data_IF_308268428522
#
_entry.id   IF_308268428522
#
_cell.length_a   1.000
_cell.length_b   1.000
_cell.length_c   1.000
_cell.angle_alpha   90.00
_cell.angle_beta   90.00
_cell.angle_gamma   90.00
#
_symmetry.space_group_name_H-M   'P 1'
#
loop_
_entity.id
_entity.type
_entity.pdbx_description
1 polymer ?
#
# COMPACT_ATOMS: atom_id res chain seq x y z
N UNK A 1 1.09 19.70 -21.74
CA UNK A 1 0.65 18.09 -20.60
C UNK A 1 1.94 19.10 -19.33
N UNK A 2 1.63 19.09 -18.62
CA UNK A 2 2.34 19.67 -17.38
C UNK A 2 2.94 18.28 -16.73
N UNK A 3 3.71 18.04 -16.40
CA UNK A 3 4.08 16.91 -15.73
C UNK A 3 2.93 16.61 -14.87
N UNK A 4 2.99 14.96 -15.04
CA UNK A 4 2.40 14.50 -13.65
C UNK A 4 2.27 14.73 -12.47
N UNK A 5 2.08 15.71 -11.77
CA UNK A 5 2.14 16.46 -10.46
C UNK A 5 2.71 15.25 -9.90
N UNK A 6 4.09 14.63 -9.72
CA UNK A 6 3.86 13.95 -8.19
C UNK A 6 3.36 14.19 -7.27
N UNK A 7 2.40 13.42 -6.78
CA UNK A 7 1.61 13.46 -5.48
C UNK A 7 2.24 13.71 -3.95
N UNK A 8 2.50 14.57 -3.93
CA UNK A 8 3.27 15.03 -2.29
C UNK A 8 2.23 14.80 -1.32
N UNK A 9 2.08 13.82 0.00
CA UNK A 9 1.47 14.37 1.10
C UNK A 9 2.02 15.09 2.10
N UNK A 10 1.53 15.99 2.37
CA UNK A 10 1.92 16.98 3.35
C UNK A 10 1.31 16.76 5.23
N UNK A 11 1.80 17.00 5.89
CA UNK A 11 1.62 16.92 7.49
C UNK A 11 1.75 17.58 8.05
N UNK A 12 0.52 18.17 8.92
CA UNK A 12 1.10 19.52 9.39
C UNK A 12 0.00 19.71 10.63
N UNK A 13 0.22 20.48 11.50
CA UNK A 13 -0.04 21.27 12.45
C UNK A 13 -0.73 22.83 11.67
N UNK A 14 -1.75 23.07 12.31
CA UNK A 14 -2.15 24.25 11.80
C UNK A 14 -3.54 25.27 12.96
N UNK A 15 -2.93 26.09 13.42
CA UNK A 15 -3.67 27.68 13.99
C UNK A 15 -4.41 28.36 13.12
N UNK A 16 -5.54 28.58 13.13
CA UNK A 16 -6.41 29.87 12.67
C UNK A 16 -6.51 30.51 13.77
N UNK A 17 -6.37 31.65 13.78
CA UNK A 17 -6.62 32.96 14.61
C UNK A 17 -7.63 34.58 13.69
N UNK A 18 -8.16 35.21 14.35
CA UNK A 18 -8.86 36.20 13.93
C UNK A 18 -7.52 37.35 14.21
N UNK A 19 -7.94 38.29 13.54
CA UNK A 19 -6.74 39.23 13.37
C UNK A 19 -6.44 40.14 14.52
N UNK A 20 -7.38 40.07 15.74
CA UNK A 20 -7.02 40.27 16.53
C UNK A 20 -6.71 39.13 17.95
N UNK A 21 -6.09 37.88 17.23
CA UNK A 21 -5.51 36.55 18.00
C UNK A 21 -6.19 35.95 18.36
N UNK A 22 -7.51 35.91 18.11
CA UNK A 22 -8.47 34.92 18.79
C UNK A 22 -8.13 33.52 17.89
N UNK A 23 -8.34 32.63 18.46
CA UNK A 23 -8.16 31.39 18.41
C UNK A 23 -9.50 30.86 17.85
N UNK A 24 -9.91 30.71 16.21
CA UNK A 24 -11.20 29.99 15.87
C UNK A 24 -10.89 28.56 15.53
N UNK A 25 -9.68 28.24 15.29
CA UNK A 25 -9.50 26.99 15.11
C UNK A 25 -7.95 26.39 15.51
N UNK A 26 -8.26 25.32 15.96
CA UNK A 26 -6.60 24.24 15.44
C UNK A 26 -6.70 22.73 16.02
N UNK A 27 -5.98 22.29 15.43
CA UNK A 27 -5.19 20.93 15.34
C UNK A 27 -4.16 20.30 16.78
N UNK A 28 -3.92 21.88 17.50
CA UNK A 28 -3.13 21.56 18.42
C UNK A 28 -3.88 21.31 19.88
N UNK A 29 -3.59 20.70 20.80
CA UNK A 29 -4.42 20.43 22.41
C UNK A 29 -4.34 21.91 22.89
N UNK A 30 -3.09 22.33 23.14
CA UNK A 30 -2.67 23.57 23.96
C UNK A 30 -4.21 24.48 23.36
N UNK A 31 -4.58 23.98 22.30
CA UNK A 31 -5.76 25.28 21.81
C UNK A 31 -6.61 24.52 21.54
N UNK A 32 -7.53 23.40 22.31
CA UNK A 32 -8.64 23.01 22.14
C UNK A 32 -9.16 22.24 21.13
N UNK A 33 -8.01 21.72 20.05
CA UNK A 33 -7.92 20.68 19.00
C UNK A 33 -7.31 18.94 19.37
N UNK A 34 -7.65 18.23 18.86
CA UNK A 34 -7.26 16.63 19.14
C UNK A 34 -5.81 16.59 19.24
N UNK A 35 -4.78 17.07 18.56
CA UNK A 35 -3.44 16.97 18.90
C UNK A 35 -3.42 15.93 17.51
N UNK A 36 -4.18 16.08 16.94
CA UNK A 36 -3.82 15.41 15.55
C UNK A 36 -3.83 15.69 14.54
N UNK A 37 -2.12 15.55 13.61
CA UNK A 37 -2.11 16.62 12.07
C UNK A 37 -2.87 16.40 11.36
N UNK A 38 -3.28 17.58 10.16
CA UNK A 38 -3.93 17.23 9.27
C UNK A 38 -3.04 16.78 7.88
N UNK A 39 -3.22 16.07 7.16
CA UNK A 39 -2.76 15.23 6.22
C UNK A 39 -3.81 16.26 5.00
N UNK A 40 -2.51 16.05 3.90
CA UNK A 40 -3.08 16.88 2.53
C UNK A 40 -2.20 16.07 1.52
N UNK A 41 -2.75 15.79 0.19
CA UNK A 41 -2.24 15.01 -0.94
C UNK A 41 -2.18 16.50 -1.64
N UNK A 42 -1.23 16.65 -2.62
CA UNK A 42 -1.21 18.39 -3.16
C UNK A 42 -1.66 17.85 -4.06
N UNK A 43 -2.56 18.58 -4.73
CA UNK A 43 -3.78 18.46 -6.25
C UNK A 43 -4.55 17.40 -5.73
N UNK A 44 -5.14 16.53 -4.96
CA UNK A 44 -5.86 15.64 -5.19
C UNK A 44 -6.96 15.61 -3.42
N UNK A 45 -6.62 16.20 -2.46
CA UNK A 45 -7.21 16.71 -1.17
C UNK A 45 -8.06 17.96 -1.83
N UNK A 46 -9.08 17.63 -1.26
CA UNK A 46 -10.07 19.18 -1.42
C UNK A 46 -9.03 20.53 -0.02
N UNK A 47 -8.88 21.44 -0.05
CA UNK A 47 -8.45 22.07 0.22
C UNK A 47 -8.38 23.79 0.05
N UNK A 48 -8.62 24.64 0.74
CA UNK A 48 -8.81 26.07 0.45
C UNK A 48 -7.59 26.40 -0.72
N UNK A 49 -7.82 27.54 -1.22
CA UNK A 49 -6.52 27.98 -2.08
C UNK A 49 -5.72 28.45 -1.49
N UNK A 50 -5.33 29.19 -0.21
CA UNK A 50 -4.24 29.57 0.25
C UNK A 50 -2.95 28.68 0.66
N UNK A 51 -4.06 27.32 0.78
CA UNK A 51 -2.85 26.68 1.56
C UNK A 51 -2.46 25.67 0.40
N UNK A 52 -3.27 25.56 -0.93
CA UNK A 52 -2.73 24.87 -2.26
C UNK A 52 -1.44 25.98 -2.69
N UNK A 53 -1.71 26.96 -3.00
CA UNK A 53 -0.61 27.83 -3.20
C UNK A 53 0.49 27.96 -1.56
N UNK A 54 0.50 27.81 -0.84
CA UNK A 54 1.42 28.17 0.68
C UNK A 54 1.90 27.37 0.89
N UNK A 55 1.48 25.64 1.64
CA UNK A 55 2.07 24.51 1.41
C UNK A 55 3.64 24.31 0.34
N UNK A 56 3.72 24.11 -1.15
CA UNK A 56 4.27 24.22 -1.58
C UNK A 56 5.52 25.31 -1.30
N UNK A 57 5.41 26.74 -0.29
CA UNK A 57 6.59 27.75 -0.18
C UNK A 57 7.65 26.92 1.50
N UNK A 58 7.11 26.19 1.69
CA UNK A 58 7.42 25.62 3.25
C UNK A 58 8.44 24.43 3.12
N UNK A 59 9.66 25.03 4.20
CA UNK A 59 10.26 23.43 4.30
C UNK A 59 9.74 23.06 5.39
N UNK A 60 10.02 21.35 5.60
CA UNK A 60 9.88 20.17 6.85
C UNK A 60 10.84 21.23 8.32
N UNK A 61 9.76 21.70 9.32
CA UNK A 61 10.17 22.02 10.73
C UNK A 61 9.45 23.12 10.20
N UNK A 62 9.39 24.39 9.29
CA UNK A 62 9.18 25.56 9.14
C UNK A 62 7.92 25.51 9.82
N UNK A 63 7.79 27.04 10.95
CA UNK A 63 6.31 27.35 11.21
C UNK A 63 6.41 28.84 10.46
N UNK A 64 5.19 28.86 9.58
CA UNK A 64 4.76 29.96 8.77
C UNK A 64 3.48 30.57 9.78
N UNK A 65 3.32 31.81 9.32
CA UNK A 65 1.79 32.41 9.43
C UNK A 65 1.91 33.35 7.99
N UNK A 66 0.48 32.60 7.39
CA UNK A 66 -0.32 33.35 6.69
C UNK A 66 -1.27 34.09 7.20
N UNK A 67 -1.23 35.21 6.58
CA UNK A 67 -2.34 36.27 6.39
C UNK A 67 -3.40 36.02 5.17
N UNK A 68 -4.38 35.38 5.48
CA UNK A 68 -5.44 35.29 4.21
C UNK A 68 -6.25 36.23 4.16
N UNK A 69 -6.84 36.95 2.60
CA UNK A 69 -8.31 37.09 2.58
C UNK A 69 -9.33 36.67 2.31
N UNK A 70 -10.33 36.58 3.19
CA UNK A 70 -11.83 36.21 2.68
C UNK A 70 -11.76 34.95 1.04
N UNK A 71 -11.45 35.49 0.41
CA UNK A 71 -11.45 35.01 -1.02
C UNK A 71 -10.27 34.35 -1.35
N UNK A 72 -9.15 33.75 -0.24
CA UNK A 72 -8.26 33.54 -1.06
C UNK A 72 -8.11 31.94 0.28
N UNK A 73 -9.25 32.26 1.44
CA UNK A 73 -9.80 30.99 2.34
C UNK A 73 -11.03 30.20 1.87
N UNK A 74 -11.73 30.60 2.81
CA UNK A 74 -13.25 29.49 2.93
C UNK A 74 -14.35 30.48 2.40
N UNK A 75 -14.30 32.07 2.04
CA UNK A 75 -14.64 32.65 0.94
C UNK A 75 -14.43 32.98 -0.23
N UNK A 76 -13.59 31.69 -0.93
CA UNK A 76 -13.25 31.51 -2.32
C UNK A 76 -14.79 31.31 -2.93
N UNK A 77 -14.90 31.54 -4.22
CA UNK A 77 -16.08 31.30 -4.83
C UNK A 77 -15.85 29.49 -5.45
N UNK A 78 -15.36 29.08 -5.48
CA UNK A 78 -15.06 27.48 -5.83
C UNK A 78 -14.55 26.81 -4.38
N UNK A 79 -14.82 27.33 -3.69
CA UNK A 79 -14.10 26.59 -2.22
C UNK A 79 -14.68 25.15 -2.28
N UNK A 80 -13.63 24.57 -2.25
CA UNK A 80 -14.37 22.79 -2.02
C UNK A 80 -14.36 21.99 -0.45
N UNK A 81 -13.96 23.17 0.45
CA UNK A 81 -14.22 23.02 2.35
C UNK A 81 -15.44 23.66 2.78
N UNK A 82 -15.96 22.89 3.04
CA UNK A 82 -17.47 23.99 4.23
C UNK A 82 -16.63 23.89 5.67
N UNK A 83 -17.11 25.20 6.34
CA UNK A 83 -16.83 25.70 7.34
C UNK A 83 -18.34 25.32 8.66
N UNK A 84 -17.56 25.36 10.19
CA UNK A 84 -18.83 25.25 10.98
C UNK A 84 -19.72 26.23 10.64
N UNK A 85 -21.01 26.22 11.64
CA UNK A 85 -21.85 27.65 12.23
C UNK A 85 -21.00 28.44 12.50
N UNK A 86 -21.44 30.00 12.08
CA UNK A 86 -20.50 30.72 13.09
C UNK A 86 -18.85 31.24 12.85
N UNK A 87 -18.41 30.26 11.83
CA UNK A 87 -17.12 30.48 11.63
C UNK A 87 -16.72 31.53 10.81
N UNK A 88 -15.92 32.43 11.26
CA UNK A 88 -15.49 34.05 10.79
C UNK A 88 -14.63 33.69 9.33
N UNK A 89 -15.77 33.73 7.91
CA UNK A 89 -14.85 32.75 6.62
C UNK A 89 -15.01 34.10 6.02
N UNK A 90 -15.56 35.29 6.03
CA UNK A 90 -16.11 36.58 6.30
C UNK A 90 -15.03 37.49 6.22
N UNK A 91 -13.99 37.26 7.05
CA UNK A 91 -12.79 38.00 7.36
C UNK A 91 -11.49 37.77 6.98
N UNK A 92 -10.78 38.77 7.42
CA UNK A 92 -9.08 38.02 7.22
C UNK A 92 -8.92 37.50 8.60
N UNK A 93 -7.92 36.00 7.91
CA UNK A 93 -7.47 35.65 9.12
C UNK A 93 -5.98 35.24 8.92
N UNK A 94 -5.60 34.80 10.27
CA UNK A 94 -3.94 34.34 10.34
C UNK A 94 -3.69 32.73 10.21
N UNK A 95 -3.57 31.89 9.57
CA UNK A 95 -3.19 30.59 9.71
C UNK A 95 -1.46 30.44 10.34
N UNK A 96 -1.33 30.04 11.30
CA UNK A 96 -0.43 29.78 11.37
C UNK A 96 0.05 28.13 11.88
N UNK A 97 1.01 27.95 10.50
CA UNK A 97 1.13 26.41 10.16
C UNK A 97 2.43 26.05 10.37
N UNK A 98 2.54 24.82 11.10
CA UNK A 98 3.83 23.77 11.74
C UNK A 98 3.96 22.87 10.15
N UNK A 99 4.55 22.70 9.52
CA UNK A 99 4.84 21.76 8.90
C UNK A 99 5.77 20.69 9.27
N UNK A 100 5.26 19.66 9.49
CA UNK A 100 5.88 18.60 10.16
C UNK A 100 7.11 17.61 9.07
N UNK A 101 6.52 16.95 8.39
CA UNK A 101 6.87 16.39 7.42
C UNK A 101 6.04 16.64 6.08
N UNK A 102 6.80 15.98 4.58
CA UNK A 102 5.93 16.26 3.72
C UNK A 102 6.87 14.83 2.98
N UNK A 103 6.31 14.42 1.93
CA UNK A 103 6.69 13.28 1.12
C UNK A 103 6.52 12.64 -0.01
N UNK A 104 7.17 12.20 -1.25
CA UNK A 104 6.40 11.64 -2.53
C UNK A 104 5.57 10.62 -2.01
N UNK A 105 3.97 10.78 -2.28
CA UNK A 105 3.41 10.28 -1.83
C UNK A 105 2.89 9.09 -3.08
N UNK A 106 2.24 7.69 -3.31
CA UNK A 106 1.52 6.94 -4.23
C UNK A 106 0.69 6.70 -3.84
N UNK A 107 -0.60 7.61 -3.97
CA UNK A 107 -1.99 7.42 -3.50
C UNK A 107 -2.38 5.84 -4.28
N UNK A 108 -2.80 5.22 -3.69
CA UNK A 108 -3.35 3.52 -3.85
C UNK A 108 -5.17 3.71 -4.23
N UNK A 109 -6.03 4.33 -3.34
CA UNK A 109 -7.33 4.49 -3.17
C UNK A 109 -7.15 5.36 -4.18
N UNK A 110 -8.37 5.96 -4.64
CA UNK A 110 -9.03 7.60 -5.12
C UNK A 110 -9.50 8.40 -4.13
N UNK A 111 -10.38 7.58 -2.88
CA UNK A 111 -10.55 8.67 -2.15
C UNK A 111 -9.39 8.90 -0.95
N UNK A 112 -7.61 8.67 -1.12
CA UNK A 112 -6.66 8.61 -0.38
C UNK A 112 -7.41 7.78 1.29
N UNK A 113 -8.08 7.28 1.26
CA UNK A 113 -8.18 6.26 2.36
C UNK A 113 -6.78 5.13 2.17
N UNK A 114 -6.31 4.56 0.99
CA UNK A 114 -4.57 4.12 1.33
C UNK A 114 -3.83 5.20 0.44
N UNK A 115 -2.79 5.24 1.08
CA UNK A 115 -1.34 5.96 0.74
C UNK A 115 -0.51 5.37 1.18
N UNK A 116 0.67 5.34 0.04
CA UNK A 116 1.66 4.89 0.52
C UNK A 116 3.12 6.02 0.43
N UNK A 117 4.38 5.95 1.18
CA UNK A 117 5.41 6.25 0.42
C UNK A 117 6.21 5.31 0.67
N UNK A 118 7.09 5.17 -0.02
CA UNK A 118 8.08 4.35 -0.62
C UNK A 118 9.74 5.01 0.27
N UNK A 119 10.24 3.90 1.30
CA UNK A 119 11.27 4.78 1.92
C UNK A 119 12.39 3.67 1.17
N UNK A 120 12.59 2.44 0.75
CA UNK A 120 13.49 1.97 0.16
C UNK A 120 12.40 1.40 -1.40
N UNK A 121 13.31 1.73 -2.38
CA UNK A 121 13.08 1.29 -3.85
C UNK A 121 12.74 -0.42 -4.20
N UNK A 122 12.58 -1.07 -4.34
CA UNK A 122 12.65 -2.53 -5.15
C UNK A 122 13.46 -2.63 -5.74
N UNK A 123 13.05 -3.69 -6.34
CA UNK A 123 13.39 -4.81 -7.41
C UNK A 123 13.30 -5.36 -8.35
N UNK A 124 12.99 -4.77 -9.85
CA UNK A 124 12.12 -5.35 -10.67
C UNK A 124 10.82 -4.83 -10.79
N UNK A 125 9.78 -5.00 -11.94
CA UNK A 125 8.58 -4.48 -12.15
C UNK A 125 7.61 -5.40 -11.74
N UNK A 126 7.66 -6.59 -11.52
CA UNK A 126 6.39 -7.01 -10.54
C UNK A 126 5.76 -6.81 -9.56
N UNK A 127 4.48 -6.76 -9.45
CA UNK A 127 4.00 -6.60 -7.66
C UNK A 127 2.84 -7.63 -7.71
N UNK A 128 2.77 -7.88 -6.44
CA UNK A 128 2.08 -9.16 -5.97
C UNK A 128 0.44 -9.01 -6.36
N UNK A 129 -0.32 -9.98 -6.51
CA UNK A 129 -1.66 -9.88 -7.04
C UNK A 129 -2.33 -11.52 -6.32
N UNK A 130 -3.63 -10.81 -6.29
CA UNK A 130 -4.59 -12.63 -5.76
C UNK A 130 -3.84 -14.00 -7.20
N UNK A 131 -3.63 -15.12 -6.50
CA UNK A 131 -3.32 -15.35 -5.35
C UNK A 131 -1.81 -15.32 -4.59
N UNK A 132 -0.83 -14.43 -5.20
CA UNK A 132 0.23 -15.23 -4.86
C UNK A 132 0.79 -14.82 -3.32
N UNK A 133 1.20 -15.81 -2.87
CA UNK A 133 2.03 -15.86 -1.61
C UNK A 133 3.13 -14.87 -1.01
N UNK A 134 2.57 -14.27 0.00
CA UNK A 134 3.55 -13.15 0.56
C UNK A 134 4.54 -13.63 1.78
N UNK A 135 5.73 -13.06 1.88
CA UNK A 135 6.60 -13.03 2.60
C UNK A 135 7.06 -11.32 3.13
N UNK A 136 6.20 -11.20 4.29
CA UNK A 136 6.35 -9.30 4.44
C UNK A 136 7.13 -9.45 5.81
N UNK A 137 8.24 -8.22 6.53
CA UNK A 137 7.78 -7.69 7.86
C UNK A 137 7.15 -6.50 7.97
N UNK A 138 6.31 -6.68 9.15
CA UNK A 138 5.46 -6.17 9.53
C UNK A 138 5.17 -5.28 10.64
N UNK A 139 5.21 -4.23 10.74
CA UNK A 139 4.59 -3.04 12.17
C UNK A 139 3.96 -2.54 12.05
N UNK A 140 3.41 -2.13 12.92
CA UNK A 140 1.78 -1.01 12.39
C UNK A 140 2.18 -0.01 14.05
N UNK A 141 1.54 1.43 13.77
CA UNK A 141 1.34 1.90 14.66
C UNK A 141 0.20 2.71 14.28
N UNK A 142 -0.27 3.35 15.30
CA UNK A 142 -1.80 4.90 15.05
C UNK A 142 -1.40 6.09 15.18
N UNK A 143 -1.64 6.83 14.27
CA UNK A 143 -1.29 8.06 13.43
C UNK A 143 -0.54 8.65 14.97
N UNK A 144 -0.58 8.82 16.42
CA UNK A 144 -0.25 9.22 17.13
C UNK A 144 0.78 8.24 18.04
N UNK A 145 0.94 7.22 17.49
CA UNK A 145 2.23 6.34 17.92
C UNK A 145 2.20 5.37 18.53
N UNK A 146 1.37 5.21 18.64
CA UNK A 146 0.77 3.61 19.01
C UNK A 146 0.42 2.98 18.89
N UNK A 147 1.73 1.84 19.40
CA UNK A 147 2.09 0.43 19.07
C UNK A 147 0.66 -0.73 18.46
N UNK A 148 0.44 -1.38 17.93
CA UNK A 148 -0.73 -2.16 17.44
C UNK A 148 -0.27 -3.53 16.65
N UNK A 149 0.99 -3.62 15.87
CA UNK A 149 2.05 -4.69 15.46
C UNK A 149 3.04 -4.50 15.75
N UNK A 150 4.00 -5.15 16.99
CA UNK A 150 5.46 -4.94 16.85
C UNK A 150 6.29 -5.29 16.51
N UNK A 151 7.73 -4.92 16.39
CA UNK A 151 8.69 -5.23 15.57
C UNK A 151 8.71 -6.57 15.96
N UNK A 152 8.87 -7.41 14.90
CA UNK A 152 9.67 -8.68 15.01
C UNK A 152 11.01 -9.49 13.98
N UNK A 153 11.87 -10.21 14.04
CA UNK A 153 12.52 -10.86 13.43
C UNK A 153 11.82 -11.78 12.16
N UNK A 154 10.73 -12.22 12.64
CA UNK A 154 10.08 -13.41 11.77
C UNK A 154 9.22 -12.59 10.80
N UNK A 155 8.94 -13.23 9.76
CA UNK A 155 8.36 -12.48 8.69
C UNK A 155 6.86 -13.17 8.85
N UNK A 156 5.94 -12.84 8.39
CA UNK A 156 4.25 -12.87 8.21
C UNK A 156 4.54 -13.45 6.66
N UNK A 157 3.90 -15.04 6.84
CA UNK A 157 3.38 -15.50 5.42
C UNK A 157 2.04 -15.49 5.42
N UNK A 158 1.24 -15.23 3.76
CA UNK A 158 -0.24 -14.92 3.36
C UNK A 158 -0.21 -15.12 2.23
N UNK A 159 -1.52 -14.83 1.77
CA UNK A 159 -1.47 -14.98 0.59
C UNK A 159 -2.46 -13.93 0.26
N UNK A 160 -2.31 -12.99 -0.41
CA UNK A 160 -2.97 -11.51 -1.52
C UNK A 160 -4.51 -12.56 -1.44
N UNK A 161 -5.79 -11.53 -1.08
CA UNK A 161 -7.22 -12.20 -1.76
C UNK A 161 -7.87 -13.55 -0.91
N UNK A 162 -6.91 -13.80 0.23
CA UNK A 162 -7.43 -14.83 1.37
C UNK A 162 -8.07 -13.84 2.65
N UNK A 163 -7.94 -12.29 2.54
CA UNK A 163 -8.23 -11.43 3.69
C UNK A 163 -7.63 -11.93 5.56
N UNK A 164 -6.58 -12.57 5.07
CA UNK A 164 -5.43 -12.50 6.53
C UNK A 164 -4.93 -11.41 6.88
N UNK A 165 -4.56 -9.40 6.21
CA UNK A 165 -4.43 -8.90 6.52
C UNK A 165 -5.71 -7.85 6.40
N UNK A 166 -5.42 -6.59 6.51
CA UNK A 166 -6.93 -5.73 6.24
C UNK A 166 -6.44 -5.22 4.79
N UNK A 167 -7.98 -4.67 4.22
CA UNK A 167 -7.87 -5.12 3.23
C UNK A 167 -7.03 -3.26 2.18
N UNK A 168 -6.40 -2.75 3.10
CA UNK A 168 -6.07 -1.41 2.60
C UNK A 168 -4.27 -1.63 3.28
N UNK A 169 -4.38 -2.35 3.18
CA UNK A 169 -2.79 -2.88 3.91
C UNK A 169 -2.55 -4.04 2.00
N UNK A 170 -3.35 -5.01 1.87
CA UNK A 170 -3.29 -5.90 1.24
C UNK A 170 -2.72 -5.16 -0.62
N UNK A 171 -3.99 -3.83 -0.63
CA UNK A 171 -4.00 -3.16 -1.66
C UNK A 171 -3.14 -2.40 -1.95
N UNK A 172 -2.13 -1.91 -0.59
CA UNK A 172 -0.63 -1.33 -0.53
C UNK A 172 0.56 -1.81 -0.95
N UNK A 173 0.03 -3.40 -0.22
CA UNK A 173 1.43 -4.12 -0.87
C UNK A 173 1.54 -4.87 -2.24
N UNK A 174 -0.22 -4.54 -3.02
CA UNK A 174 -0.43 -5.10 -4.40
C UNK A 174 0.60 -3.87 -4.97
N UNK A 175 1.03 -3.06 -4.56
CA UNK A 175 1.55 -1.87 -5.07
C UNK A 175 3.37 -1.61 -5.13
N UNK A 176 3.83 -3.05 -4.47
CA UNK A 176 5.50 -2.78 -3.99
C UNK A 176 6.30 -3.82 -4.70
N UNK A 177 7.37 -3.82 -4.99
CA UNK A 177 8.56 -4.37 -5.98
C UNK A 177 8.78 -5.37 -4.88
N UNK A 178 9.69 -6.26 -5.42
CA UNK A 178 10.33 -7.62 -4.53
C UNK A 178 11.22 -6.61 -3.82
N UNK A 179 11.76 -6.78 -1.96
CA UNK A 179 12.43 -6.39 -1.59
C UNK A 179 12.23 -4.37 -1.30
N UNK A 180 11.55 -4.24 -1.57
CA UNK A 180 10.89 -2.76 -1.50
C UNK A 180 10.70 -2.60 0.23
N UNK A 181 10.89 -0.75 0.61
CA UNK A 181 10.47 -1.08 2.05
C UNK A 181 9.35 0.30 1.90
N UNK A 182 8.32 0.58 2.75
CA UNK A 182 7.54 1.44 2.53
C UNK A 182 6.75 1.29 3.93
N UNK A 183 6.26 2.52 3.89
CA UNK A 183 4.92 3.10 5.04
C UNK A 183 3.72 2.95 4.35
N UNK A 184 2.77 2.23 4.66
CA UNK A 184 1.33 2.02 3.88
C UNK A 184 0.20 3.03 5.02
N UNK A 185 -0.25 3.97 4.49
CA UNK A 185 -1.05 4.74 5.54
C UNK A 185 -2.33 4.28 5.31
N UNK A 186 -3.05 3.64 5.89
CA UNK A 186 -4.57 3.08 6.01
C UNK A 186 -5.87 3.77 6.63
N UNK A 187 -6.76 4.46 6.43
CA UNK A 187 -7.73 4.65 6.92
C UNK A 187 -8.50 3.76 7.40
N UNK A 188 -9.51 4.42 8.70
CA UNK A 188 -10.72 3.35 9.06
C UNK A 188 -11.31 2.26 7.97
N UNK A 189 -11.82 2.82 6.84
CA UNK A 189 -12.96 2.60 5.99
C UNK A 189 -11.76 1.37 5.40
N UNK A 190 -10.51 1.82 4.93
CA UNK A 190 -10.05 0.31 4.93
C UNK A 190 -9.49 -1.07 5.61
N UNK A 191 -9.16 -0.32 7.00
CA UNK A 191 -9.11 -1.10 7.82
C UNK A 191 -10.16 -2.74 8.39
N UNK A 192 -10.59 -3.75 7.77
CA UNK A 192 -10.96 -4.79 7.80
C UNK A 192 -10.23 -5.75 8.89
N UNK A 193 -11.32 -6.28 9.76
CA UNK A 193 -10.64 -7.36 10.52
C UNK A 193 -9.74 -8.86 10.12
N UNK A 194 -8.94 -9.14 10.01
CA UNK A 194 -8.31 -10.05 9.83
C UNK A 194 -7.47 -11.17 10.60
N UNK A 195 -6.75 -12.19 10.19
CA UNK A 195 -5.53 -12.72 11.15
C UNK A 195 -4.88 -12.17 11.70
N UNK A 196 -4.13 -11.03 10.90
CA UNK A 196 -3.26 -10.27 11.80
C UNK A 196 -4.00 -8.87 12.46
N UNK A 197 -5.20 -8.49 12.06
CA UNK A 197 -5.52 -7.32 12.82
C UNK A 197 -7.28 -7.70 13.78
N UNK A 198 -7.46 -8.65 14.31
CA UNK A 198 -8.77 -8.83 14.79
C UNK A 198 -9.34 -7.62 15.59
N UNK A 199 -8.50 -6.77 15.91
CA UNK A 199 -9.51 -5.55 16.67
C UNK A 199 -9.38 -4.64 15.89
N UNK A 200 -10.19 -3.47 16.09
CA UNK A 200 -10.47 -2.39 14.96
C UNK A 200 -10.84 -1.19 16.01
N UNK A 201 -11.32 -1.24 17.20
CA UNK A 201 -12.27 -0.15 17.42
C UNK A 201 -11.47 0.96 17.68
N UNK A 202 -11.95 2.04 17.60
CA UNK A 202 -11.34 3.13 17.97
C UNK A 202 -10.19 3.97 16.93
N UNK A 203 -9.68 3.01 16.23
CA UNK A 203 -8.95 3.33 14.98
C UNK A 203 -8.83 4.49 13.95
N UNK A 204 -8.78 5.73 13.97
CA UNK A 204 -8.80 6.42 12.43
C UNK A 204 -7.92 6.24 11.59
N UNK A 205 -7.03 5.85 11.65
CA UNK A 205 -5.89 5.85 10.49
C UNK A 205 -4.69 4.92 11.58
N UNK A 206 -3.85 3.79 10.65
CA UNK A 206 -3.06 3.25 11.08
C UNK A 206 -1.55 3.43 9.90
N UNK A 207 -0.32 3.12 10.02
CA UNK A 207 0.62 3.43 9.74
C UNK A 207 1.46 1.78 9.46
N UNK A 208 1.26 1.12 8.30
CA UNK A 208 2.21 0.20 8.31
C UNK A 208 3.81 0.62 7.75
N UNK A 209 4.09 -0.14 8.52
CA UNK A 209 5.52 -0.29 7.90
C UNK A 209 5.93 -1.43 7.35
N UNK A 210 6.06 -1.97 6.07
CA UNK A 210 6.15 -3.00 5.14
C UNK A 210 7.73 -2.89 4.63
N UNK A 211 8.62 -3.99 4.73
CA UNK A 211 9.79 -4.55 3.97
C UNK A 211 9.17 -5.78 3.35
N UNK A 212 8.75 -5.77 1.84
CA UNK A 212 8.03 -7.41 0.70
C UNK A 212 9.23 -7.83 0.64
N UNK A 213 9.60 -8.63 1.67
CA UNK A 213 11.31 -9.70 1.65
C UNK A 213 10.59 -10.25 0.32
N UNK A 214 9.40 -11.23 -0.07
CA UNK A 214 9.67 -11.96 -0.88
C UNK A 214 7.89 -12.28 -1.21
N UNK A 215 7.77 -12.74 -3.19
CA UNK A 215 6.07 -13.43 -3.15
C UNK A 215 6.27 -14.27 -3.82
N UNK A 216 5.70 -15.06 -4.07
CA UNK A 216 5.99 -16.22 -5.17
C UNK A 216 4.79 -16.08 -6.22
N UNK A 217 4.42 -15.96 -7.32
CA UNK A 217 4.00 -15.99 -8.56
C UNK A 217 3.21 -17.34 -8.02
N UNK A 218 1.58 -17.39 -7.62
CA UNK A 218 0.88 -19.06 -7.79
C UNK A 218 -0.20 -18.38 -8.85
N UNK A 219 -0.54 -19.13 -9.50
CA UNK A 219 -1.84 -18.93 -10.17
C UNK A 219 -3.09 -19.80 -10.56
N UNK A 220 -4.01 -19.99 -10.27
CA UNK A 220 -5.22 -20.64 -10.25
C UNK A 220 -5.56 -21.05 -11.85
N UNK A 221 -5.13 -21.92 -12.31
CA UNK A 221 -5.10 -22.15 -14.00
C UNK A 221 -6.27 -22.35 -14.25
N UNK A 222 -7.74 -22.94 -13.87
CA UNK A 222 -8.78 -23.18 -14.35
C UNK A 222 -9.66 -21.90 -13.64
N UNK A 223 -9.65 -21.51 -12.28
CA UNK A 223 -9.84 -20.56 -11.56
C UNK A 223 -11.19 -20.93 -10.68
N UNK A 224 -11.18 -22.51 -10.71
CA UNK A 224 -11.81 -22.94 -9.74
C UNK A 224 -11.48 -23.76 -8.43
N UNK A 225 -9.75 -23.45 -8.22
CA UNK A 225 -8.99 -23.98 -7.44
C UNK A 225 -8.32 -25.59 -7.47
N UNK A 226 -8.86 -26.29 -8.80
CA UNK A 226 -8.60 -27.74 -9.35
C UNK A 226 -7.48 -27.55 -9.58
N UNK A 227 -6.81 -26.51 -10.15
CA UNK A 227 -5.39 -26.81 -10.84
C UNK A 227 -4.39 -25.31 -10.31
N UNK A 228 -3.82 -25.80 -9.07
CA UNK A 228 -2.72 -24.60 -8.60
C UNK A 228 -1.52 -24.82 -9.30
N UNK A 229 -0.89 -23.63 -9.66
CA UNK A 229 0.85 -23.50 -10.18
C UNK A 229 1.29 -22.25 -9.12
N UNK A 230 2.27 -23.02 -8.62
CA UNK A 230 2.76 -22.17 -7.90
C UNK A 230 3.74 -22.22 -8.40
N UNK A 231 5.15 -21.15 -8.47
CA UNK A 231 6.61 -20.60 -9.41
C UNK A 231 7.57 -21.01 -8.06
N UNK A 232 8.07 -21.99 -8.50
CA UNK A 232 9.10 -22.22 -7.26
C UNK A 232 10.24 -21.47 -7.60
N UNK A 233 10.61 -21.86 -8.92
CA UNK A 233 11.99 -20.63 -9.65
C UNK A 233 11.22 -20.64 -10.81
N UNK A 234 12.29 -19.50 -10.64
CA UNK A 234 11.88 -19.15 -12.37
C UNK A 234 12.85 -19.22 -13.77
N UNK A 235 12.05 -19.14 -14.78
CA UNK A 235 12.28 -20.01 -15.93
C UNK A 235 13.22 -18.62 -16.53
N UNK A 236 13.49 -18.99 -18.21
CA UNK A 236 14.05 -18.30 -19.02
C UNK A 236 12.95 -17.89 -19.93
N UNK A 237 12.79 -16.87 -20.24
CA UNK A 237 12.15 -16.09 -21.61
C UNK A 237 11.27 -15.59 -21.08
N UNK A 238 10.38 -15.14 -22.39
CA UNK A 238 9.34 -13.87 -22.52
C UNK A 238 7.95 -14.47 -22.00
N UNK A 239 7.19 -14.51 -21.31
CA UNK A 239 5.72 -15.17 -21.43
C UNK A 239 4.97 -13.62 -21.82
N UNK A 240 3.83 -14.42 -22.85
CA UNK A 240 3.71 -15.61 -23.21
C UNK A 240 4.37 -16.79 -24.13
N UNK A 241 4.52 -15.51 -24.92
CA UNK A 241 5.63 -16.10 -26.12
C UNK A 241 7.25 -17.16 -25.95
N UNK A 242 7.62 -17.21 -24.94
CA UNK A 242 8.54 -18.63 -25.31
C UNK A 242 7.69 -19.52 -24.30
N UNK A 243 6.52 -19.61 -23.87
CA UNK A 243 5.94 -21.06 -23.55
C UNK A 243 5.05 -21.72 -24.03
N UNK A 244 5.68 -23.71 -23.82
CA UNK A 244 5.43 -23.98 -25.23
C UNK A 244 3.77 -24.08 -25.50
N UNK A 245 3.69 -24.20 -26.87
CA UNK A 245 2.12 -24.27 -27.32
C UNK A 245 1.64 -25.58 -27.03
N UNK A 246 0.28 -25.84 -28.08
CA UNK A 246 0.01 -26.93 -27.91
C UNK A 246 1.22 -28.29 -29.73
N UNK A 247 1.45 -28.96 -29.21
CA UNK A 247 2.00 -29.95 -30.30
C UNK A 247 3.65 -29.33 -29.85
N UNK A 248 4.12 -28.99 -28.55
CA UNK A 248 5.59 -28.65 -28.47
C UNK A 248 5.96 -30.15 -27.55
N UNK A 249 7.38 -30.40 -28.17
CA UNK A 249 7.48 -31.41 -27.64
C UNK A 249 8.68 -31.03 -26.08
N UNK A 250 8.16 -31.38 -25.36
CA UNK A 250 8.73 -31.17 -23.92
C UNK A 250 9.46 -32.34 -23.29
N UNK A 251 10.52 -31.59 -22.93
CA UNK A 251 11.28 -32.80 -22.22
C UNK A 251 11.02 -31.69 -20.37
N UNK A 252 10.36 -32.91 -19.39
CA UNK A 252 10.14 -32.66 -18.22
C UNK A 252 11.45 -33.70 -17.27
N UNK A 253 11.36 -33.07 -15.89
CA UNK A 253 11.51 -33.44 -14.77
C UNK A 253 10.64 -33.40 -13.76
N UNK A 254 9.58 -34.20 -13.49
CA UNK A 254 9.14 -34.27 -12.48
C UNK A 254 9.10 -35.43 -10.92
N UNK A 255 8.50 -34.25 -9.77
CA UNK A 255 8.63 -34.87 -8.59
C UNK A 255 7.46 -35.31 -8.21
N UNK A 256 6.61 -36.48 -8.09
CA UNK A 256 5.36 -36.85 -7.40
C UNK A 256 5.69 -36.75 -5.76
N UNK A 257 4.58 -36.15 -4.85
CA UNK A 257 5.00 -35.74 -3.63
C UNK A 257 3.27 -36.36 -2.90
N UNK A 258 3.45 -36.69 -1.94
CA UNK A 258 1.90 -37.09 -1.13
C UNK A 258 1.77 -35.52 -0.50
N UNK A 259 0.96 -35.38 -0.35
CA UNK A 259 0.49 -33.98 1.00
C UNK A 259 0.06 -34.59 2.28
N UNK A 260 0.99 -35.53 2.90
CA UNK A 260 0.70 -35.97 3.97
C UNK A 260 2.10 -35.32 4.60
N UNK A 261 2.19 -35.15 6.36
CA UNK A 261 3.77 -34.53 6.75
C UNK A 261 4.36 -36.11 7.01
N UNK A 262 5.54 -36.71 5.98
CA UNK A 262 6.13 -35.43 5.67
C UNK A 262 6.39 -35.02 4.61
N UNK A 263 5.20 -34.89 3.68
CA UNK A 263 5.46 -34.85 2.34
C UNK A 263 6.19 -36.10 1.28
N UNK A 264 5.88 -37.11 1.17
CA UNK A 264 6.88 -38.26 0.68
C UNK A 264 6.51 -38.29 -0.26
N UNK A 265 7.94 -38.64 -1.26
CA UNK A 265 7.87 -38.69 -2.43
C UNK A 265 7.61 -40.21 -2.82
N UNK A 266 6.38 -40.18 -3.64
CA UNK A 266 6.16 -41.64 -4.68
C UNK A 266 6.98 -41.84 -5.91
N UNK A 267 7.68 -40.97 -6.96
CA UNK A 267 8.34 -40.44 -7.97
C UNK A 267 8.83 -39.39 -7.82
N UNK A 268 10.40 -39.33 -8.25
CA UNK A 268 11.13 -38.63 -8.54
C UNK A 268 12.03 -38.89 -10.13
N UNK A 269 11.51 -38.36 -11.30
CA UNK A 269 12.32 -38.76 -12.45
C UNK A 269 13.28 -38.22 -12.58
N UNK A 270 14.04 -37.27 -11.83
CA UNK A 270 15.77 -37.67 -11.34
C UNK A 270 16.52 -38.68 -10.88
N UNK A 271 15.80 -39.24 -9.69
CA UNK A 271 16.07 -40.27 -9.18
C UNK A 271 15.90 -41.89 -9.62
N UNK A 272 14.74 -41.92 -10.26
CA UNK A 272 13.96 -43.23 -10.64
C UNK A 272 14.20 -43.56 -12.15
N UNK A 273 14.55 -42.25 -12.99
CA UNK A 273 15.13 -42.86 -14.24
C UNK A 273 16.24 -42.09 -14.89
N UNK A 274 17.51 -42.83 -14.26
CA UNK A 274 18.94 -42.27 -14.83
C UNK A 274 19.11 -41.12 -14.60
N UNK A 275 17.93 -40.05 -14.32
CA UNK A 275 18.75 -38.64 -14.45
C UNK A 275 18.14 -37.88 -15.70
N UNK A 276 17.40 -38.98 -16.53
CA UNK A 276 16.98 -38.80 -17.85
C UNK A 276 15.44 -37.98 -17.61
N UNK A 277 15.32 -36.86 -18.25
CA UNK A 277 13.82 -36.27 -18.48
C UNK A 277 12.77 -37.25 -19.18
N UNK A 278 11.42 -37.28 -18.92
CA UNK A 278 9.97 -38.06 -19.92
C UNK A 278 10.56 -36.75 -21.08
N UNK A 279 10.25 -37.15 -22.15
CA UNK A 279 9.86 -36.69 -23.31
C UNK A 279 8.35 -36.87 -23.72
N UNK A 280 7.27 -35.92 -24.49
CA UNK A 280 6.27 -35.94 -24.79
C UNK A 280 5.67 -34.84 -25.41
N UNK A 281 4.72 -35.09 -26.70
CA UNK A 281 4.10 -33.69 -26.96
C UNK A 281 3.16 -33.32 -26.18
N UNK A 282 2.85 -32.10 -26.11
CA UNK A 282 1.82 -31.15 -25.13
C UNK A 282 0.73 -31.49 -25.71
N UNK A 283 -0.26 -31.60 -25.27
CA UNK A 283 -1.77 -31.90 -26.16
C UNK A 283 -2.01 -33.37 -26.31
N UNK A 284 -0.88 -34.37 -26.41
CA UNK A 284 -1.19 -35.89 -26.76
C UNK A 284 -1.68 -36.75 -26.20
N UNK A 285 -1.86 -36.50 -24.03
CA UNK A 285 -2.04 -36.86 -23.09
C UNK A 285 -0.19 -37.69 -22.73
N UNK A 286 0.36 -38.04 -21.74
CA UNK A 286 1.23 -38.75 -21.33
C UNK A 286 0.99 -40.11 -21.96
N UNK A 287 1.14 -40.84 -23.17
CA UNK A 287 1.13 -42.22 -23.39
C UNK A 287 2.28 -42.58 -22.77
N UNK A 288 1.99 -43.55 -21.21
CA UNK A 288 2.87 -44.46 -20.59
C UNK A 288 3.74 -45.32 -21.67
N UNK A 289 5.11 -45.18 -21.35
CA UNK A 289 5.92 -46.13 -21.73
C UNK A 289 5.69 -47.12 -21.22
N UNK A 290 5.29 -47.96 -20.65
CA UNK A 290 5.28 -48.89 -19.51
C UNK A 290 6.54 -49.55 -20.04
#
# INVERSE_FOLDING_TARGET
MPPLQRAIRVILHCTTRTIDGIVVNSTRREHGGKGIPLRFVLGKSKMILGFAEGFPTMLKGEIAMFKMQPKIHYAEDDCPVATPDGFPKDDELQFEIEMLDFFKAKVVADDLGVVKKIVEEGKGWETPREPYEITARITARTADGKEIIPSKEEAYFFTIGKSEVPKGLEMGIGTMSHKEKAIIFVSSTYLTKSSLMPQLEGLEEVHFYIELVQFIQVRDMLGDGRLIKRRVFDGKGEFPMDCPLHDSLLRVHYKGMLLDEPKSVFYDTRADNDGEPLEFCSGEGLRSIL
#
